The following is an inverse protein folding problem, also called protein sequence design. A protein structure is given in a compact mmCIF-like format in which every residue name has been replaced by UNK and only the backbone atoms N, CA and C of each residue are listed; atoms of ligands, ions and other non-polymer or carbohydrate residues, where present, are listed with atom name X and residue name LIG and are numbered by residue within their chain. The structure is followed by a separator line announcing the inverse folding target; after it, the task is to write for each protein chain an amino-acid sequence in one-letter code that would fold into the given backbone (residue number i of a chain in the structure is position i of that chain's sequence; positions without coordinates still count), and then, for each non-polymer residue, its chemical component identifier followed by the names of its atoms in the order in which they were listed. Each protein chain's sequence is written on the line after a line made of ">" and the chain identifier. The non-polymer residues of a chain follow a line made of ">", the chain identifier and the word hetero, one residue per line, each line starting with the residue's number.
data_IF_048226372717
#
_entry.id   IF_048226372717
#
_cell.length_a   1.000
_cell.length_b   1.000
_cell.length_c   1.000
_cell.angle_alpha   90.00
_cell.angle_beta   90.00
_cell.angle_gamma   90.00
#
_symmetry.space_group_name_H-M   'P 1'
#
loop_
_entity.id
_entity.type
_entity.pdbx_description
1 polymer ?
#
# COMPACT_ATOMS: atom_id res chain seq x y z
N UNK A 1 9.25 1.16 10.15
CA UNK A 1 9.96 1.86 11.14
C UNK A 1 11.19 1.27 11.15
N UNK A 2 11.74 0.45 10.85
CA UNK A 2 13.28 -0.54 11.05
C UNK A 2 14.01 -0.11 10.38
N UNK A 3 13.74 1.05 9.59
CA UNK A 3 15.26 1.63 8.66
C UNK A 3 15.92 3.15 8.79
N UNK A 4 15.37 3.77 10.35
CA UNK A 4 15.32 5.42 10.38
C UNK A 4 15.85 5.44 11.96
N UNK A 5 17.02 4.62 11.96
CA UNK A 5 17.32 4.89 13.27
C UNK A 5 18.59 5.67 13.72
N UNK A 6 18.75 6.66 12.25
CA UNK A 6 19.54 8.39 12.15
C UNK A 6 19.18 9.01 11.36
N UNK A 7 17.28 9.52 11.32
CA UNK A 7 17.14 10.55 10.60
C UNK A 7 17.30 11.51 11.74
N UNK A 8 17.60 12.56 11.37
CA UNK A 8 17.57 14.32 11.68
C UNK A 8 15.86 14.12 11.95
N UNK A 9 15.56 15.09 13.22
CA UNK A 9 13.84 15.14 13.48
C UNK A 9 13.39 15.94 12.13
N UNK A 10 14.37 16.83 12.00
CA UNK A 10 14.10 17.82 10.31
C UNK A 10 13.23 16.63 9.67
N UNK A 11 14.52 15.63 9.40
CA UNK A 11 14.16 15.25 8.34
C UNK A 11 12.80 13.64 8.21
N UNK A 12 12.71 13.57 9.24
CA UNK A 12 11.79 12.76 10.06
C UNK A 12 10.14 13.40 9.74
N UNK A 13 10.18 14.96 10.14
CA UNK A 13 9.36 15.47 10.28
C UNK A 13 9.10 15.97 8.69
N UNK A 14 9.91 16.15 7.82
CA UNK A 14 9.45 16.54 6.71
C UNK A 14 8.93 15.27 5.34
N UNK A 15 9.53 14.13 6.07
CA UNK A 15 9.10 13.03 5.23
C UNK A 15 7.69 12.63 5.67
N UNK A 16 7.55 12.67 7.12
CA UNK A 16 5.99 12.60 7.55
C UNK A 16 4.84 13.29 6.95
N UNK A 17 5.43 15.53 6.57
CA UNK A 17 4.73 15.88 5.94
C UNK A 17 4.40 15.43 4.62
N UNK A 18 5.73 15.39 3.80
CA UNK A 18 5.17 14.69 2.54
C UNK A 18 4.09 13.65 2.05
N UNK A 19 4.42 12.84 3.03
CA UNK A 19 3.11 11.21 3.17
C UNK A 19 1.95 12.17 3.50
N UNK A 20 2.12 12.63 4.38
CA UNK A 20 0.39 14.07 4.59
C UNK A 20 -0.06 13.94 3.52
N UNK A 21 0.96 15.11 2.84
CA UNK A 21 0.39 15.50 1.53
C UNK A 21 0.11 15.17 0.67
N UNK A 22 0.40 13.73 0.45
CA UNK A 22 0.30 12.72 -0.60
C UNK A 22 -1.06 11.89 -0.12
N UNK A 23 -1.40 11.79 0.75
CA UNK A 23 -2.62 11.38 1.32
C UNK A 23 -3.66 12.08 0.81
N UNK A 24 -3.53 13.92 1.76
CA UNK A 24 -4.41 14.43 1.02
C UNK A 24 -5.07 14.62 -0.61
N UNK A 25 -3.99 14.61 -1.60
CA UNK A 25 -4.28 14.41 -2.84
C UNK A 25 -5.49 13.33 -2.67
N UNK A 26 -5.08 12.19 -2.63
CA UNK A 26 -6.43 11.55 -2.34
C UNK A 26 -7.86 11.51 -2.38
N UNK A 27 -7.92 12.38 -1.26
CA UNK A 27 -8.87 13.05 -0.49
C UNK A 27 -9.83 13.76 -1.08
N UNK A 28 -9.20 14.93 -2.17
CA UNK A 28 -9.60 15.44 -3.35
C UNK A 28 -9.83 14.45 -4.71
N UNK A 29 -10.86 13.70 -4.63
CA UNK A 29 -10.91 12.98 -5.98
C UNK A 29 -11.08 13.77 -6.98
N UNK A 30 -10.07 13.64 -8.09
CA UNK A 30 -10.23 13.83 -9.44
C UNK A 30 -10.09 12.34 -10.39
N UNK A 31 -11.32 12.25 -11.27
CA UNK A 31 -11.36 10.90 -11.91
C UNK A 31 -10.29 10.51 -12.23
N UNK A 32 -8.99 11.14 -12.81
CA UNK A 32 -7.97 10.72 -12.99
C UNK A 32 -6.85 10.25 -12.32
N UNK A 33 -7.27 10.51 -10.99
CA UNK A 33 -6.42 10.06 -9.57
C UNK A 33 -7.06 8.98 -9.00
N UNK A 34 -6.75 7.53 -9.39
CA UNK A 34 -6.84 6.14 -9.22
C UNK A 34 -5.51 5.69 -8.17
N UNK A 35 -6.22 5.35 -7.28
CA UNK A 35 -4.90 4.32 -6.13
C UNK A 35 -5.49 2.89 -6.15
N UNK A 36 -4.68 2.28 -6.83
CA UNK A 36 -4.90 0.27 -6.33
C UNK A 36 -3.90 -0.57 -5.74
N UNK A 37 -4.25 -0.58 -4.13
CA UNK A 37 -3.24 -1.02 -3.36
C UNK A 37 -3.72 -2.38 -3.43
N UNK A 38 -2.67 -3.45 -3.20
CA UNK A 38 -3.16 -5.54 -2.93
C UNK A 38 -1.82 -4.87 -1.68
N UNK A 39 -2.38 -4.76 -0.68
CA UNK A 39 -1.87 -5.49 0.72
C UNK A 39 -1.81 -7.21 1.12
N UNK A 40 -0.76 -7.62 1.94
CA UNK A 40 -0.25 -8.85 2.46
C UNK A 40 -0.81 -8.53 3.60
N UNK A 41 -2.05 -9.67 4.52
CA UNK A 41 -2.32 -9.80 5.51
C UNK A 41 -1.21 -9.77 6.55
N UNK A 42 -0.31 -10.08 6.21
CA UNK A 42 1.05 -10.23 7.47
C UNK A 42 1.07 -8.58 7.74
N UNK A 43 1.47 -7.43 6.71
CA UNK A 43 1.48 -5.90 7.01
C UNK A 43 0.60 -5.56 8.00
N UNK A 44 -0.67 -6.08 7.73
CA UNK A 44 -1.77 -5.43 8.32
C UNK A 44 -1.68 -6.02 9.55
N UNK A 45 -1.22 -7.31 10.16
CA UNK A 45 -0.73 -7.66 11.15
C UNK A 45 0.28 -7.52 12.11
N UNK A 46 1.18 -7.06 11.97
CA UNK A 46 2.59 -6.44 12.53
C UNK A 46 2.21 -5.25 13.41
N UNK A 47 2.41 -4.77 14.87
CA UNK A 47 2.09 -4.61 15.32
C UNK A 47 3.53 -2.91 14.87
N UNK A 48 3.60 -2.52 14.65
CA UNK A 48 5.03 -1.88 14.29
C UNK A 48 4.19 -0.38 14.79
N UNK A 49 4.35 0.17 15.72
CA UNK A 49 4.60 1.48 16.10
C UNK A 49 3.61 1.15 17.51
N UNK A 50 3.28 0.05 17.76
CA UNK A 50 1.94 -0.62 18.99
C UNK A 50 0.71 -0.61 18.81
N UNK A 51 -0.29 -1.32 19.10
CA UNK A 51 -1.69 -1.88 19.12
C UNK A 51 -2.46 -0.39 19.13
N UNK A 52 -2.13 0.86 19.44
CA UNK A 52 -2.83 1.93 19.66
C UNK A 52 -2.60 2.89 17.82
N UNK A 53 -1.44 2.62 17.55
CA UNK A 53 -1.03 2.75 15.88
C UNK A 53 -1.66 1.74 15.19
N UNK A 54 -1.87 0.87 15.39
CA UNK A 54 -1.98 -0.53 14.51
C UNK A 54 -3.75 -0.19 14.35
N UNK A 55 -4.58 -0.22 15.15
CA UNK A 55 -5.57 0.08 15.44
C UNK A 55 -5.77 1.66 15.09
N UNK A 56 -5.78 2.72 14.78
CA UNK A 56 -5.68 4.21 14.09
C UNK A 56 -5.54 4.39 12.83
N UNK A 57 -4.40 2.76 11.86
CA UNK A 57 -3.82 2.45 10.52
C UNK A 57 -5.29 1.57 10.18
N UNK A 58 -5.91 1.00 10.72
CA UNK A 58 -6.63 -0.18 10.46
C UNK A 58 -7.83 0.28 10.11
N UNK A 59 -8.11 1.29 11.04
CA UNK A 59 -9.73 2.72 10.85
C UNK A 59 -9.04 2.91 9.66
N UNK A 60 -8.82 3.96 9.80
CA UNK A 60 -8.28 4.61 8.63
C UNK A 60 -8.04 4.13 7.10
N UNK A 61 -7.49 2.62 6.88
CA UNK A 61 -7.88 2.18 5.90
C UNK A 61 -9.33 1.41 5.57
N UNK A 62 -9.64 0.95 6.31
CA UNK A 62 -11.50 0.93 6.49
C UNK A 62 -12.21 2.32 5.79
N UNK A 63 -12.21 3.67 6.39
CA UNK A 63 -12.69 5.05 5.68
C UNK A 63 -11.97 5.28 4.79
N UNK A 64 -10.78 4.60 4.37
CA UNK A 64 -10.02 4.79 2.55
C UNK A 64 -10.77 3.90 1.45
N UNK A 65 -11.21 2.80 1.92
CA UNK A 65 -12.19 1.68 1.16
C UNK A 65 -13.68 1.96 0.80
N UNK A 66 -13.61 3.47 1.31
CA UNK A 66 -15.02 4.01 1.06
C UNK A 66 -14.66 4.77 0.00
N UNK A 67 -13.85 5.40 -0.68
CA UNK A 67 -13.67 6.51 -1.37
C UNK A 67 -13.94 5.74 -2.49
N UNK A 68 -13.94 6.19 -3.42
CA UNK A 68 -14.57 5.54 -5.39
C UNK A 68 -13.21 5.58 -6.22
N UNK A 69 -12.17 6.49 -5.24
CA UNK A 69 -11.03 6.53 -6.39
C UNK A 69 -9.54 5.58 -5.71
N UNK A 70 -10.56 4.98 -4.90
CA UNK A 70 -9.03 3.86 -3.90
C UNK A 70 -9.90 2.52 -4.20
N UNK A 71 -9.41 2.14 -4.12
CA UNK A 71 -8.94 -0.07 -4.21
C UNK A 71 -8.33 -0.14 -3.55
N UNK A 72 -8.38 -1.05 -2.51
CA UNK A 72 -7.76 -2.08 -1.52
C UNK A 72 -8.35 -3.28 -1.65
N UNK A 73 -7.16 -4.16 -2.10
CA UNK A 73 -7.50 -5.82 -2.13
C UNK A 73 -5.78 -6.02 -0.94
N UNK A 74 -6.72 -7.14 0.21
CA UNK A 74 -5.93 -8.25 0.82
C UNK A 74 -5.38 -9.69 0.23
N UNK A 75 -4.29 -9.85 0.67
CA UNK A 75 -4.04 -10.78 0.24
C UNK A 75 -4.02 -12.21 1.47
N UNK A 76 -4.97 -12.83 1.78
CA UNK A 76 -4.78 -13.42 3.14
C UNK A 76 -3.74 -14.49 2.90
N UNK A 77 -3.22 -14.71 4.41
CA UNK A 77 -2.16 -16.29 4.63
C UNK A 77 -2.79 -17.35 3.83
N UNK A 78 -3.78 -17.81 3.90
CA UNK A 78 -4.20 -18.74 2.63
C UNK A 78 -3.95 -18.74 1.54
N UNK A 79 -3.62 -17.75 1.09
CA UNK A 79 -2.83 -17.89 -0.23
C UNK A 79 -1.72 -18.27 -0.69
N UNK A 80 -0.91 -18.21 0.25
CA UNK A 80 0.33 -18.98 0.18
C UNK A 80 1.46 -18.02 -0.40
N UNK A 81 2.37 -18.13 -0.88
CA UNK A 81 3.28 -17.51 -2.11
C UNK A 81 2.90 -16.74 -3.41
N UNK A 82 3.07 -15.15 -2.93
CA UNK A 82 2.86 -14.42 -4.42
C UNK A 82 3.50 -13.88 -4.74
N UNK A 83 3.15 -13.31 -6.15
CA UNK A 83 4.59 -12.65 -6.75
C UNK A 83 5.35 -11.50 -6.05
N UNK A 84 4.78 -10.59 -5.11
CA UNK A 84 5.62 -9.42 -4.43
C UNK A 84 6.05 -10.30 -3.02
N UNK A 85 6.27 -11.24 -3.11
CA UNK A 85 6.96 -12.22 -1.97
C UNK A 85 8.93 -11.51 -1.93
N UNK A 86 9.04 -11.35 -3.12
CA UNK A 86 10.38 -10.82 -3.45
C UNK A 86 10.36 -9.51 -3.10
N UNK A 87 9.62 -8.88 -2.72
CA UNK A 87 9.32 -6.76 -2.41
C UNK A 87 7.89 -6.08 -2.88
N UNK A 88 8.23 -5.06 -2.42
CA UNK A 88 6.94 -4.00 -2.74
C UNK A 88 7.12 -3.58 -4.12
N UNK A 89 6.61 -3.40 -4.66
CA UNK A 89 6.73 -2.47 -5.83
C UNK A 89 5.71 -1.18 -6.00
N UNK A 90 5.47 -0.40 -7.26
CA UNK A 90 4.79 0.89 -7.17
C UNK A 90 4.56 1.20 -8.86
N UNK A 91 3.64 1.24 -9.38
CA UNK A 91 3.09 1.11 -11.31
C UNK A 91 2.51 2.62 -11.23
N UNK A 92 3.61 3.52 -11.74
CA UNK A 92 2.79 4.90 -11.68
C UNK A 92 2.49 4.73 -13.39
N UNK A 93 0.93 5.26 -13.36
CA UNK A 93 0.98 5.32 -14.38
C UNK A 93 0.31 6.77 -14.98
N UNK A 94 0.50 7.59 -16.10
CA UNK A 94 -0.11 9.19 -16.51
C UNK A 94 -0.78 8.88 -17.46
N UNK A 95 -1.52 9.82 -17.85
CA UNK A 95 -2.81 9.95 -18.49
C UNK A 95 -1.72 10.30 -20.06
N UNK A 96 -0.55 11.21 -19.53
CA UNK A 96 -0.13 11.74 -20.96
C UNK A 96 0.49 10.31 -21.39
N UNK A 97 0.17 9.89 -22.91
CA UNK A 97 0.56 8.63 -23.25
C UNK A 97 2.39 9.24 -23.87
N UNK A 98 2.72 10.49 -23.91
CA UNK A 98 4.35 10.83 -24.43
C UNK A 98 5.19 10.35 -22.92
N UNK A 99 4.44 10.28 -21.78
CA UNK A 99 4.66 9.76 -20.43
C UNK A 99 5.02 8.16 -20.68
N UNK A 100 5.90 7.00 -20.48
CA UNK A 100 5.88 6.48 -19.73
C UNK A 100 5.43 6.42 -18.50
N UNK A 101 4.64 4.74 -18.20
CA UNK A 101 4.42 4.22 -17.11
C UNK A 101 5.83 3.91 -16.43
N UNK A 102 6.15 4.46 -15.04
CA UNK A 102 7.03 4.19 -14.41
C UNK A 102 6.85 3.09 -13.12
N UNK A 103 7.78 1.92 -13.11
CA UNK A 103 7.67 0.99 -11.86
C UNK A 103 8.53 1.50 -11.12
N UNK A 104 8.39 1.88 -9.86
CA UNK A 104 9.13 2.28 -8.42
C UNK A 104 9.38 1.02 -7.97
N UNK A 105 10.90 0.65 -7.64
CA UNK A 105 10.93 -0.56 -6.32
C UNK A 105 11.62 0.00 -5.12
N UNK A 106 11.20 -0.07 -4.39
CA UNK A 106 12.12 0.68 -3.03
C UNK A 106 13.05 -0.28 -2.29
N UNK A 107 14.23 0.30 -2.56
CA UNK A 107 15.44 -0.56 -1.60
C UNK A 107 15.83 0.47 -0.48
N UNK A 108 16.66 -0.97 0.77
CA UNK A 108 17.38 0.10 1.37
C UNK A 108 18.05 1.38 1.59
N UNK A 109 18.62 1.44 0.54
CA UNK A 109 19.63 2.71 0.33
C UNK A 109 19.11 3.43 -0.88
N UNK A 110 18.16 3.25 -1.43
CA UNK A 110 17.57 3.92 -2.36
C UNK A 110 16.51 3.38 -3.11
N UNK A 111 16.36 3.95 -4.61
CA UNK A 111 15.04 3.12 -5.24
C UNK A 111 15.63 2.68 -6.67
N UNK A 112 14.57 1.78 -7.45
CA UNK A 112 14.68 1.91 -8.58
C UNK A 112 13.92 2.75 -9.17
N UNK A 113 13.53 2.98 -10.76
CA UNK A 113 13.00 3.59 -11.33
C UNK A 113 12.90 2.49 -12.67
N UNK A 114 11.96 1.68 -13.23
CA UNK A 114 11.59 1.44 -14.95
C UNK A 114 11.04 1.87 -15.64
N UNK A 115 11.35 2.20 -16.64
CA UNK A 115 10.27 2.92 -17.51
C UNK A 115 10.73 1.72 -19.04
N UNK A 116 11.57 1.23 -19.04
CA UNK A 116 11.21 0.34 -20.10
C UNK A 116 10.36 -0.87 -20.44
N UNK A 117 9.57 -0.47 -21.70
CA UNK A 117 8.43 -1.18 -21.72
C UNK A 117 8.20 -2.68 -21.09
N UNK A 118 9.35 -3.36 -21.67
CA UNK A 118 9.75 -5.08 -20.85
C UNK A 118 9.34 -4.88 -19.48
N UNK A 119 10.07 -3.92 -19.07
CA UNK A 119 10.22 -4.01 -16.77
C UNK A 119 8.68 -3.38 -16.87
N UNK A 120 7.92 -2.79 -17.54
CA UNK A 120 6.81 -2.48 -17.18
C UNK A 120 5.72 -3.22 -17.11
N UNK A 121 5.40 -4.08 -18.35
CA UNK A 121 5.18 -5.04 -18.37
C UNK A 121 4.96 -6.58 -17.93
N UNK A 122 6.26 -6.70 -17.24
CA UNK A 122 6.74 -7.63 -16.25
C UNK A 122 5.81 -7.65 -15.10
N UNK A 123 6.24 -6.02 -14.63
CA UNK A 123 5.51 -5.55 -13.03
C UNK A 123 4.10 -5.46 -13.59
N UNK A 124 3.12 -5.31 -14.27
CA UNK A 124 2.08 -4.93 -14.84
C UNK A 124 1.38 -6.80 -14.89
N UNK A 125 2.05 -7.64 -15.56
CA UNK A 125 1.73 -8.84 -15.05
C UNK A 125 1.55 -9.58 -13.85
N UNK A 126 2.74 -9.07 -12.75
CA UNK A 126 2.64 -9.24 -11.47
C UNK A 126 1.49 -8.57 -10.94
N UNK A 127 1.19 -7.78 -10.73
CA UNK A 127 0.34 -6.65 -10.49
C UNK A 127 -1.29 -7.74 -10.51
N UNK A 128 -1.49 -8.16 -12.20
CA UNK A 128 -2.63 -8.92 -12.15
C UNK A 128 -2.60 -9.90 -11.55
N UNK A 129 -1.59 -10.70 -11.36
CA UNK A 129 -1.17 -12.19 -10.75
C UNK A 129 -1.80 -11.82 -8.97
N UNK A 130 -1.31 -10.90 -8.60
CA UNK A 130 -1.89 -10.43 -7.17
C UNK A 130 -2.79 -9.86 -7.13
N UNK A 131 -4.09 -8.89 -7.68
CA UNK A 131 -5.29 -8.98 -7.39
C UNK A 131 -5.93 -10.18 -7.90
N UNK A 132 -5.55 -10.96 -8.70
CA UNK A 132 -6.62 -12.84 -8.50
C UNK A 132 -6.13 -13.72 -7.39
N UNK A 133 -4.70 -13.30 -6.87
CA UNK A 133 -4.72 -14.01 -5.58
C UNK A 133 -5.60 -13.24 -4.14
N UNK A 134 -5.12 -11.71 -4.10
CA UNK A 134 -6.17 -11.74 -3.20
C UNK A 134 -7.53 -11.12 -3.09
N UNK A 135 -7.92 -11.25 -1.67
CA UNK A 135 -9.67 -11.41 -1.70
C UNK A 135 -10.13 -9.96 -2.85
N UNK A 136 -11.55 -10.16 -3.60
CA UNK A 136 -12.16 -9.04 -4.13
C UNK A 136 -12.38 -7.94 -3.32
N UNK A 137 -11.94 -6.42 -3.73
CA UNK A 137 -12.25 -5.34 -2.79
C UNK A 137 -13.56 -5.25 -2.21
N UNK A 138 -14.35 -5.81 -1.94
CA UNK A 138 -15.93 -5.58 -1.59
C UNK A 138 -15.53 -6.32 -0.78
N UNK A 139 -14.21 -7.66 0.01
CA UNK A 139 -14.17 -8.31 1.08
C UNK A 139 -13.52 -7.98 2.11
N UNK A 140 -12.50 -6.74 1.68
CA UNK A 140 -11.77 -5.96 2.32
C UNK A 140 -11.70 -4.94 3.37
N UNK A 141 -13.09 -4.32 3.15
CA UNK A 141 -13.91 -3.95 4.46
C UNK A 141 -13.74 -4.73 5.80
N UNK A 142 -14.30 -6.03 5.54
CA UNK A 142 -15.05 -7.26 6.44
C UNK A 142 -13.51 -7.77 7.36
N UNK A 143 -12.42 -7.82 6.25
CA UNK A 143 -11.18 -8.52 6.84
C UNK A 143 -10.84 -7.62 7.76
N UNK A 144 -10.53 -6.55 7.49
CA UNK A 144 -9.91 -4.92 7.92
C UNK A 144 -10.90 -5.02 9.58
N UNK A 145 -12.15 -4.92 9.63
CA UNK A 145 -12.65 -5.15 10.88
C UNK A 145 -12.76 -6.26 11.81
N UNK A 146 -12.44 -7.49 10.82
CA UNK A 146 -11.76 -8.65 11.92
C UNK A 146 -10.50 -8.46 12.50
N UNK A 147 -9.71 -7.79 11.73
CA UNK A 147 -8.35 -7.82 12.11
C UNK A 147 -8.35 -6.49 13.47
N UNK A 148 -9.24 -5.54 13.44
CA UNK A 148 -10.12 -4.86 14.27
C UNK A 148 -10.04 -4.98 15.55
N UNK A 149 -10.99 -6.14 15.59
CA UNK A 149 -11.83 -6.81 16.89
C UNK A 149 -10.47 -7.46 17.60
N UNK A 150 -9.14 -8.04 16.92
CA UNK A 150 -8.76 -8.90 16.84
C UNK A 150 -6.91 -8.10 18.06
N UNK A 151 -6.96 -7.05 17.58
CA UNK A 151 -6.36 -6.26 18.14
C UNK A 151 -6.91 -5.53 19.46
N UNK A 152 -7.73 -5.13 19.36
CA UNK A 152 -8.68 -4.99 20.75
C UNK A 152 -8.79 -6.26 21.65
N UNK A 153 -8.71 -7.44 21.39
CA UNK A 153 -8.72 -8.36 22.16
C UNK A 153 -7.05 -8.64 22.96
N UNK A 154 -6.41 -8.44 21.76
CA UNK A 154 -5.12 -8.75 21.97
C UNK A 154 -3.95 -7.61 23.04
N UNK A 155 -5.03 -6.62 22.91
CA UNK A 155 -4.45 -5.37 23.87
C UNK A 155 -4.45 -5.08 25.28
N UNK A 156 -5.47 -5.84 25.66
CA UNK A 156 -6.07 -6.06 26.99
C UNK A 156 -5.35 -7.34 27.66
#
# INVERSE_FOLDING_TARGET
>A
LLSYERAALDELERRVALRRQRQQAFHRPSPQQQLWAVVDEAALRRPIGGHKVMHEQIQYLIEATALPNIRLQVIPFHAGGHAAAGGAFTILRFPDRDVPDIVYVEQLTGALYLDKREDVDHYANAMERLCVKAEPPASTADILHRILAEIETTGR
#
